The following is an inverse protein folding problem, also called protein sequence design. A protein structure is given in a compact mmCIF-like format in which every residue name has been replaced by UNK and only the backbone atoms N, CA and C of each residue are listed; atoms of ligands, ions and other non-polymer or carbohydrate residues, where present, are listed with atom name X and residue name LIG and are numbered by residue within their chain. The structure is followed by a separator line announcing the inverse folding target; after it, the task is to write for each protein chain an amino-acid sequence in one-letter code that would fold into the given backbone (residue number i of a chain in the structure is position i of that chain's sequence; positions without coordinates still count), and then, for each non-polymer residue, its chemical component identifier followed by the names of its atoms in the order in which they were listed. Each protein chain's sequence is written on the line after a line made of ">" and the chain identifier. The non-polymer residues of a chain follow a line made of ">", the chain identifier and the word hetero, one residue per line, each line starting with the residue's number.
data_IF_748348867692
#
_entry.id   IF_748348867692
#
_cell.length_a   1.000
_cell.length_b   1.000
_cell.length_c   1.000
_cell.angle_alpha   90.00
_cell.angle_beta   90.00
_cell.angle_gamma   90.00
#
_symmetry.space_group_name_H-M   'P 1'
#
loop_
_entity.id
_entity.type
_entity.pdbx_description
1 polymer ?
#
# COMPACT_ATOMS: atom_id res chain seq x y z
N UNK A 1 29.72 -34.31 -2.61
CA UNK A 1 29.70 -32.83 -3.56
C UNK A 1 28.46 -31.89 -3.40
N UNK A 2 28.61 -30.86 -3.10
CA UNK A 2 27.36 -29.79 -2.70
C UNK A 2 26.96 -28.92 -3.61
N UNK A 3 25.41 -28.86 -4.03
CA UNK A 3 25.59 -28.89 -5.22
C UNK A 3 26.12 -27.11 -5.81
N UNK A 4 26.19 -26.39 -6.63
CA UNK A 4 26.75 -25.50 -7.25
C UNK A 4 25.53 -24.75 -7.08
N UNK A 5 25.27 -23.44 -6.34
CA UNK A 5 24.03 -22.26 -6.39
C UNK A 5 24.74 -21.42 -7.29
N UNK A 6 24.42 -21.52 -8.57
CA UNK A 6 24.37 -20.80 -9.38
C UNK A 6 24.24 -19.34 -8.75
N UNK A 7 25.40 -18.31 -8.75
CA UNK A 7 25.08 -17.06 -8.37
C UNK A 7 24.62 -15.80 -9.09
N UNK A 8 24.21 -16.34 -10.80
CA UNK A 8 24.04 -15.57 -11.37
C UNK A 8 22.33 -14.96 -11.08
N UNK A 9 21.16 -16.43 -11.08
CA UNK A 9 20.54 -15.75 -10.64
C UNK A 9 19.65 -14.83 -9.67
N UNK A 10 20.31 -14.55 -8.59
CA UNK A 10 20.14 -13.73 -7.64
C UNK A 10 20.42 -12.28 -8.04
N UNK A 11 21.09 -11.99 -8.90
CA UNK A 11 21.88 -10.39 -8.93
C UNK A 11 20.90 -10.00 -9.70
N UNK A 12 19.66 -10.63 -11.05
CA UNK A 12 18.47 -10.55 -11.51
C UNK A 12 17.19 -10.02 -10.74
N UNK A 13 17.24 -10.88 -9.74
CA UNK A 13 16.14 -10.59 -9.02
C UNK A 13 16.33 -9.16 -7.33
N UNK A 14 17.97 -9.61 -7.46
CA UNK A 14 18.35 -8.25 -6.43
C UNK A 14 17.91 -6.79 -7.46
N UNK A 15 18.31 -7.11 -8.36
CA UNK A 15 18.32 -5.82 -9.20
C UNK A 15 16.67 -5.25 -9.58
N UNK A 16 15.94 -6.07 -9.60
CA UNK A 16 14.57 -5.88 -9.72
C UNK A 16 13.45 -5.51 -8.57
N UNK A 17 13.81 -6.31 -7.48
CA UNK A 17 13.49 -5.84 -6.15
C UNK A 17 14.32 -4.24 -6.09
N UNK A 18 15.26 -4.08 -6.14
CA UNK A 18 15.79 -2.31 -6.13
C UNK A 18 15.02 -1.61 -6.95
N UNK A 19 14.49 -1.88 -8.28
CA UNK A 19 13.84 -0.84 -9.59
C UNK A 19 12.07 -0.79 -8.98
N UNK A 20 12.02 -1.65 -7.80
CA UNK A 20 10.47 -1.63 -7.26
C UNK A 20 10.21 -1.11 -6.40
N UNK A 21 11.56 -1.12 -5.47
CA UNK A 21 11.53 -0.56 -3.81
C UNK A 21 11.88 1.19 -3.50
N UNK A 22 10.88 1.43 -2.84
CA UNK A 22 10.69 2.66 -2.16
C UNK A 22 11.85 2.62 -1.55
N UNK A 23 12.69 4.30 -2.01
CA UNK A 23 13.41 4.72 -1.17
C UNK A 23 12.61 5.02 0.80
N UNK A 24 13.69 4.69 1.60
CA UNK A 24 12.61 5.32 3.08
C UNK A 24 11.77 6.40 3.26
N UNK A 25 12.18 7.24 2.69
CA UNK A 25 11.47 8.86 2.26
C UNK A 25 10.14 8.63 1.73
N UNK A 26 10.72 7.85 0.91
CA UNK A 26 9.23 7.40 -0.39
C UNK A 26 7.45 7.17 0.91
N UNK A 27 8.57 5.90 1.24
CA UNK A 27 7.50 4.75 2.14
C UNK A 27 7.08 5.51 3.36
N UNK A 28 7.69 6.29 3.80
CA UNK A 28 7.47 7.41 4.83
C UNK A 28 6.16 8.01 4.28
N UNK A 29 6.58 8.81 3.44
CA UNK A 29 5.41 10.33 2.81
C UNK A 29 4.08 9.10 1.98
N UNK A 30 4.04 7.49 1.31
CA UNK A 30 3.21 7.18 1.07
C UNK A 30 2.37 6.58 2.81
N UNK A 31 3.07 6.13 3.56
CA UNK A 31 2.36 5.79 4.84
C UNK A 31 1.65 7.59 5.33
N UNK A 32 2.40 8.38 5.32
CA UNK A 32 1.67 9.93 5.83
C UNK A 32 0.42 9.77 4.93
N UNK A 33 0.45 9.68 3.79
CA UNK A 33 -0.20 10.38 2.76
C UNK A 33 -1.70 9.35 2.86
N UNK A 34 -1.75 8.27 3.38
CA UNK A 34 -2.98 7.00 3.80
C UNK A 34 -3.35 7.54 4.60
N UNK A 35 -2.68 7.94 5.99
CA UNK A 35 -3.21 8.32 7.25
C UNK A 35 -3.49 9.60 7.46
N UNK A 36 -3.28 10.51 6.19
CA UNK A 36 -4.09 11.86 6.16
C UNK A 36 -5.25 11.60 5.23
N UNK A 37 -5.72 11.01 4.14
CA UNK A 37 -6.63 10.31 3.80
C UNK A 37 -7.76 8.99 4.54
N UNK A 38 -7.27 8.70 5.67
CA UNK A 38 -8.15 7.63 6.35
C UNK A 38 -8.31 8.84 7.59
N UNK A 39 -7.83 10.20 8.11
CA UNK A 39 -8.28 11.35 8.93
C UNK A 39 -9.07 11.98 8.50
N UNK A 40 -9.27 12.56 6.85
CA UNK A 40 -9.97 13.18 6.31
C UNK A 40 -11.38 12.32 6.10
N UNK A 41 -11.34 10.94 5.69
CA UNK A 41 -12.67 10.08 5.06
C UNK A 41 -12.73 9.36 5.87
N UNK A 42 -13.55 9.40 6.83
CA UNK A 42 -14.53 8.69 7.64
C UNK A 42 -15.39 7.19 7.08
N UNK A 43 -14.88 6.11 7.10
CA UNK A 43 -15.46 4.83 7.16
C UNK A 43 -16.48 4.82 7.38
N UNK A 44 -17.57 5.86 6.67
CA UNK A 44 -18.92 5.29 6.85
C UNK A 44 -20.06 4.33 7.12
N UNK A 45 -20.70 3.93 7.22
CA UNK A 45 -21.96 3.25 7.11
C UNK A 45 -22.69 2.36 5.70
N UNK A 46 -23.12 4.03 5.23
CA UNK A 46 -23.62 3.94 4.08
C UNK A 46 -21.86 3.58 2.65
N UNK A 47 -21.34 3.76 2.91
CA UNK A 47 -19.96 3.70 1.88
C UNK A 47 -19.72 2.44 1.64
N UNK A 48 -20.02 1.28 3.00
CA UNK A 48 -19.57 0.28 2.76
C UNK A 48 -20.33 -0.89 1.36
N UNK A 49 -19.11 -1.71 0.91
CA UNK A 49 -19.50 -2.02 -0.11
C UNK A 49 -19.78 -3.69 0.49
N UNK A 50 -20.53 -4.33 -0.09
CA UNK A 50 -21.39 -5.46 0.17
C UNK A 50 -21.57 -6.51 -0.92
N UNK A 51 -20.44 -7.10 -0.50
CA UNK A 51 -20.53 -8.38 -2.13
C UNK A 51 -20.71 -9.59 -1.22
N UNK A 52 -21.00 -10.83 -2.52
CA UNK A 52 -21.54 -12.23 -2.05
C UNK A 52 -20.74 -13.05 -0.52
N UNK A 53 -19.38 -12.11 -0.53
CA UNK A 53 -18.10 -13.54 0.11
C UNK A 53 -17.60 -11.95 1.04
N UNK A 54 -17.86 -10.72 0.88
CA UNK A 54 -17.10 -9.81 2.42
C UNK A 54 -18.13 -8.87 1.80
N UNK A 55 -17.95 -7.93 3.08
CA UNK A 55 -18.09 -6.55 3.06
C UNK A 55 -16.71 -5.50 3.38
N UNK A 56 -16.62 -4.41 2.65
CA UNK A 56 -14.96 -4.00 2.38
C UNK A 56 -16.00 -2.25 2.09
N UNK A 57 -14.65 -0.89 2.71
CA UNK A 57 -14.75 0.02 1.99
C UNK A 57 -13.40 -0.07 0.98
N UNK A 58 -13.69 0.58 -0.09
CA UNK A 58 -13.14 0.37 -1.00
C UNK A 58 -12.74 2.33 -0.72
N UNK A 59 -10.81 2.24 -1.27
CA UNK A 59 -10.45 3.45 -1.38
C UNK A 59 -9.58 3.06 -3.15
N UNK A 60 -9.86 4.38 -3.70
CA UNK A 60 -8.85 4.23 -5.01
C UNK A 60 -7.47 5.25 -4.69
N UNK A 61 -6.44 4.25 -5.16
CA UNK A 61 -5.21 4.94 -4.24
C UNK A 61 -4.62 6.07 -5.17
N UNK A 62 -5.38 6.28 -6.25
CA UNK A 62 -5.11 7.59 -6.92
C UNK A 62 -5.36 8.82 -5.86
N UNK A 63 -6.01 8.45 -5.01
CA UNK A 63 -6.70 9.54 -4.01
C UNK A 63 -5.60 9.73 -3.03
N UNK A 64 -5.25 8.32 -2.49
CA UNK A 64 -4.17 7.98 -1.68
C UNK A 64 -3.22 9.00 -2.33
N UNK A 65 -2.51 8.63 -3.64
CA UNK A 65 -1.59 9.16 -4.63
C UNK A 65 -1.16 10.49 -4.57
N UNK A 66 -2.74 11.72 -4.74
CA UNK A 66 -2.68 12.84 -4.79
C UNK A 66 -2.12 13.57 -3.03
N UNK A 67 -2.49 12.29 -1.92
CA UNK A 67 -2.21 13.29 -0.82
C UNK A 67 -0.52 13.53 -0.79
N UNK A 68 0.54 12.52 -1.32
CA UNK A 68 1.77 11.94 -1.40
C UNK A 68 2.21 13.20 -1.74
N UNK A 69 2.95 14.16 -0.56
CA UNK A 69 3.50 15.28 -0.40
C UNK A 69 5.18 14.65 -1.03
N UNK A 70 5.84 14.48 -2.38
CA UNK A 70 7.03 14.67 -2.99
C UNK A 70 6.79 15.37 -4.33
N UNK A 71 8.02 15.97 -4.74
CA UNK A 71 8.54 16.47 -5.29
C UNK A 71 8.27 15.66 -6.77
N UNK A 72 7.12 16.20 -7.91
CA UNK A 72 6.53 15.83 -9.47
C UNK A 72 7.54 14.61 -10.01
N UNK A 73 8.50 15.00 -9.97
CA UNK A 73 9.70 13.81 -10.51
C UNK A 73 9.74 12.89 -9.75
N UNK A 74 9.70 12.73 -8.45
CA UNK A 74 9.68 11.99 -7.35
C UNK A 74 8.41 10.93 -7.98
N UNK A 75 7.75 11.55 -7.70
CA UNK A 75 5.71 11.32 -7.60
C UNK A 75 5.76 10.62 -9.40
N UNK A 76 6.12 10.80 -9.94
CA UNK A 76 5.94 10.02 -11.15
C UNK A 76 6.70 8.96 -11.22
N UNK A 77 7.39 8.78 -10.61
CA UNK A 77 8.33 7.38 -10.60
C UNK A 77 7.54 6.06 -9.88
N UNK A 78 6.88 7.20 -8.54
CA UNK A 78 5.91 5.66 -7.91
C UNK A 78 5.11 5.14 -8.95
N UNK A 79 5.66 3.80 -8.57
CA UNK A 79 4.47 2.49 -9.51
C UNK A 79 3.31 2.53 -8.26
N UNK A 80 2.06 2.93 -8.78
CA UNK A 80 0.87 2.32 -8.07
C UNK A 80 1.14 0.83 -7.49
N UNK A 81 1.75 -0.26 -8.02
CA UNK A 81 1.73 -1.63 -7.49
C UNK A 81 2.59 -1.90 -5.94
N UNK A 82 3.69 -0.32 -6.50
CA UNK A 82 4.83 -0.70 -5.34
C UNK A 82 4.12 0.47 -4.04
N UNK A 83 2.90 1.09 -3.91
CA UNK A 83 2.70 1.72 -2.85
C UNK A 83 1.42 0.95 -2.30
N UNK A 84 0.63 -0.42 -3.21
CA UNK A 84 0.06 -1.12 -2.73
C UNK A 84 0.79 -1.86 -1.87
N UNK A 85 1.77 -2.45 -2.03
CA UNK A 85 2.57 -3.76 -1.12
C UNK A 85 3.37 -2.53 -0.01
N UNK A 86 3.48 -1.05 -0.03
CA UNK A 86 3.56 -0.58 0.99
C UNK A 86 2.65 -0.37 2.11
N UNK A 87 1.58 -0.27 1.26
CA UNK A 87 0.68 -0.01 2.26
C UNK A 87 0.16 -1.33 3.00
N UNK A 88 -0.02 -2.56 2.29
CA UNK A 88 -0.60 -3.50 2.78
C UNK A 88 0.91 -3.95 3.82
N UNK A 89 2.20 -3.65 3.57
CA UNK A 89 3.12 -4.44 4.46
C UNK A 89 2.89 -3.13 5.59
N UNK A 90 2.25 -2.13 6.02
CA UNK A 90 2.28 -1.23 6.65
C UNK A 90 1.34 -1.10 7.82
N UNK A 91 0.27 -1.99 6.92
CA UNK A 91 -1.15 -2.12 7.90
C UNK A 91 -1.17 -3.47 7.81
N UNK A 92 -0.07 -4.18 8.02
CA UNK A 92 0.28 -5.81 8.16
C UNK A 92 -0.91 -6.46 7.63
N UNK A 93 -1.00 -6.17 6.33
CA UNK A 93 -1.86 -7.28 5.67
C UNK A 93 -3.42 -6.81 5.93
N UNK A 94 -3.65 -6.17 6.73
CA UNK A 94 -5.30 -5.41 7.20
C UNK A 94 -5.72 -5.22 5.80
N UNK A 95 -5.58 -4.61 4.79
CA UNK A 95 -5.51 -4.01 3.67
C UNK A 95 -5.54 -4.97 1.98
N UNK A 96 -6.44 -5.13 1.72
CA UNK A 96 -6.70 -6.31 0.25
C UNK A 96 -6.33 -5.50 -0.98
N UNK A 97 -5.57 -5.65 -1.85
CA UNK A 97 -5.56 -4.57 -3.27
C UNK A 97 -6.31 -5.62 -3.94
N UNK A 98 -6.95 -4.93 -4.89
CA UNK A 98 -8.03 -5.34 -6.13
C UNK A 98 -7.47 -3.85 -7.80
N UNK A 99 -7.67 -5.17 -8.67
CA UNK A 99 -7.25 -3.88 -9.64
C UNK A 99 -8.86 -3.76 -10.43
N UNK A 100 -9.35 -3.10 -10.60
CA UNK A 100 -11.03 -3.14 -11.16
C UNK A 100 -10.73 -1.97 -12.43
N UNK A 101 -11.20 -2.18 -13.14
CA UNK A 101 -11.49 -1.00 -14.48
C UNK A 101 -10.40 -0.44 -15.40
N UNK A 102 -9.20 -1.04 -14.90
CA UNK A 102 -7.97 -0.25 -15.15
C UNK A 102 -7.22 0.10 -14.27
N UNK A 103 -8.71 0.69 -12.75
CA UNK A 103 -7.52 1.33 -11.57
C UNK A 103 -7.26 0.44 -10.55
N UNK A 104 -7.32 0.89 -9.56
CA UNK A 104 -5.92 0.51 -8.56
C UNK A 104 -6.86 0.67 -7.44
N UNK A 105 -7.51 -0.11 -6.53
CA UNK A 105 -8.13 0.28 -5.06
C UNK A 105 -7.24 -0.68 -4.13
N UNK A 106 -7.55 -0.08 -2.73
CA UNK A 106 -7.49 -0.97 -1.46
C UNK A 106 -8.76 -0.71 -0.83
N UNK A 107 -8.66 -1.97 -0.59
CA UNK A 107 -9.96 -2.36 0.17
C UNK A 107 -9.99 -2.83 1.57
N UNK A 108 -10.31 -2.27 2.20
CA UNK A 108 -10.58 -2.11 3.54
C UNK A 108 -11.64 -2.98 4.37
N UNK A 109 -11.43 -4.10 4.90
CA UNK A 109 -12.43 -4.90 5.49
C UNK A 109 -13.01 -4.25 6.43
N UNK A 110 -14.62 -4.35 6.21
CA UNK A 110 -15.59 -3.92 7.31
C UNK A 110 -15.33 -3.91 9.34
N UNK A 111 -14.68 -5.41 9.74
CA UNK A 111 -14.16 -5.62 10.80
C UNK A 111 -12.73 -4.47 11.09
N UNK A 112 -12.09 -3.80 10.37
CA UNK A 112 -11.24 -3.27 10.44
C UNK A 112 -11.06 -2.00 10.39
N UNK A 113 -11.11 -1.06 11.64
CA UNK A 113 -11.58 0.36 12.12
C UNK A 113 -10.21 1.17 11.85
N UNK A 114 -10.81 2.48 10.87
CA UNK A 114 -9.70 3.47 11.05
C UNK A 114 -8.45 3.68 11.93
N UNK A 115 -8.85 3.93 13.11
CA UNK A 115 -8.10 3.65 14.55
C UNK A 115 -7.17 2.52 14.58
N UNK A 116 -7.37 1.15 14.15
CA UNK A 116 -6.95 -0.02 14.31
C UNK A 116 -5.63 0.40 12.87
N UNK A 117 -5.78 0.67 11.55
CA UNK A 117 -5.10 1.04 10.58
C UNK A 117 -4.16 2.29 10.99
N UNK A 118 -4.44 3.40 11.87
CA UNK A 118 -3.67 4.40 11.84
C UNK A 118 -2.60 4.01 13.12
N UNK A 119 -3.14 3.29 14.74
CA UNK A 119 -2.51 2.84 15.61
C UNK A 119 -1.48 2.16 14.92
N UNK A 120 -1.69 0.87 13.75
CA UNK A 120 -0.52 -0.05 13.75
C UNK A 120 0.70 0.65 13.05
N UNK A 121 0.12 1.94 12.16
CA UNK A 121 1.35 2.57 11.33
C UNK A 121 2.04 3.43 12.01
N UNK A 122 1.05 4.10 12.60
CA UNK A 122 2.34 5.05 14.03
C UNK A 122 3.05 4.26 15.24
N UNK A 123 2.32 3.09 15.13
CA UNK A 123 2.84 1.79 16.65
C UNK A 123 3.99 1.51 15.90
N UNK A 124 5.50 1.68 16.07
CA UNK A 124 6.96 1.44 15.21
C UNK A 124 6.76 0.39 14.59
N UNK A 125 7.13 0.14 14.02
CA UNK A 125 8.49 -0.73 13.15
C UNK A 125 9.41 -0.85 14.24
N UNK A 126 9.52 -1.92 15.00
CA UNK A 126 10.61 -1.84 16.05
C UNK A 126 11.51 -2.64 15.36
#
# INVERSE_FOLDING_TARGET
>A
MPPHISSRSYKKAGDVVLKNSFYPLEREKVKQAFILWLEQNPLLQQDLIKSYTSEFWRVCLTAIMDNIELPEQLKKGLKKNAVVDVLRFQCNGRVVYETRDGEVYLNIPHNVTKEELIEIMTSKSS
#
